data_IF_084761553151
#
_entry.id   IF_084761553151
#
_cell.length_a   1.000
_cell.length_b   1.000
_cell.length_c   1.000
_cell.angle_alpha   90.00
_cell.angle_beta   90.00
_cell.angle_gamma   90.00
#
_symmetry.space_group_name_H-M   'P 1'
#
loop_
_entity.id
_entity.type
_entity.pdbx_description
1 polymer ?
#
# COMPACT_ATOMS: atom_id res chain seq x y z
N UNK A 1 -2.22 -37.06 19.64
CA UNK A 1 -2.62 -35.59 18.66
C UNK A 1 -1.85 -36.04 17.42
N UNK A 2 -2.22 -37.19 16.14
CA UNK A 2 -1.18 -37.02 15.13
C UNK A 2 -2.27 -35.51 14.53
N UNK A 3 -0.96 -34.57 14.50
CA UNK A 3 -0.93 -33.65 13.15
C UNK A 3 -1.67 -33.88 11.98
N UNK A 4 -2.64 -33.34 11.44
CA UNK A 4 -2.75 -33.36 10.06
C UNK A 4 -1.69 -33.02 8.97
N UNK A 5 -0.88 -34.04 8.37
CA UNK A 5 -0.11 -33.92 7.40
C UNK A 5 -1.15 -33.53 6.44
N UNK A 6 -0.60 -32.27 5.39
CA UNK A 6 -1.09 -32.00 4.11
C UNK A 6 -0.86 -32.66 2.91
N UNK A 7 -1.78 -33.37 2.09
CA UNK A 7 -1.21 -34.11 1.48
C UNK A 7 -1.78 -33.46 0.35
N UNK A 8 -0.57 -33.02 -0.35
CA UNK A 8 -0.40 -31.87 -1.76
C UNK A 8 -0.25 -33.12 -2.78
N UNK A 9 -1.62 -33.60 -3.58
CA UNK A 9 -2.00 -34.54 -4.55
C UNK A 9 -1.77 -33.71 -6.06
N UNK A 10 -0.76 -32.96 -6.41
CA UNK A 10 -0.95 -31.91 -7.00
C UNK A 10 0.41 -31.30 -7.31
N UNK A 11 1.24 -30.96 -8.55
CA UNK A 11 2.27 -29.68 -8.79
C UNK A 11 1.88 -28.51 -8.21
N UNK A 12 2.01 -28.14 -7.07
CA UNK A 12 2.77 -26.59 -5.80
C UNK A 12 2.54 -25.90 -7.31
N UNK A 13 1.59 -25.40 -8.11
CA UNK A 13 1.91 -24.34 -8.88
C UNK A 13 2.26 -23.21 -8.20
N UNK A 14 3.40 -22.89 -7.59
CA UNK A 14 4.03 -22.41 -6.67
C UNK A 14 4.16 -20.64 -7.08
N UNK A 15 3.67 -20.29 -8.49
CA UNK A 15 3.97 -18.97 -8.92
C UNK A 15 2.44 -18.52 -9.66
N UNK A 16 2.28 -17.24 -9.25
CA UNK A 16 0.83 -16.76 -10.20
C UNK A 16 1.31 -16.63 -11.17
N UNK A 17 0.80 -16.58 -12.52
CA UNK A 17 1.54 -16.30 -13.68
C UNK A 17 0.57 -15.44 -14.43
N UNK A 18 1.29 -14.51 -15.48
CA UNK A 18 0.50 -14.21 -15.92
C UNK A 18 -0.22 -14.93 -17.57
N UNK A 19 -0.94 -14.09 -18.25
CA UNK A 19 -1.55 -14.85 -19.57
C UNK A 19 -0.32 -14.81 -20.41
N UNK A 20 1.10 -14.50 -20.53
CA UNK A 20 2.13 -15.02 -21.27
C UNK A 20 2.81 -16.08 -20.37
N UNK A 21 2.62 -16.42 -19.46
CA UNK A 21 3.16 -17.31 -18.32
C UNK A 21 4.45 -17.02 -17.69
N UNK A 22 4.99 -15.96 -17.85
CA UNK A 22 5.72 -15.34 -16.51
C UNK A 22 5.94 -15.39 -15.37
N UNK A 23 6.26 -15.81 -14.50
CA UNK A 23 5.83 -15.94 -13.16
C UNK A 23 6.40 -14.96 -12.23
N UNK A 24 5.05 -14.38 -11.55
CA UNK A 24 4.70 -13.57 -10.41
C UNK A 24 5.27 -13.29 -9.22
N UNK A 25 5.53 -12.61 -8.72
CA UNK A 25 6.59 -12.23 -7.19
C UNK A 25 5.01 -11.80 -6.66
N UNK A 26 5.32 -12.22 -4.83
CA UNK A 26 4.43 -10.74 -4.31
C UNK A 26 5.64 -10.23 -3.44
N UNK A 27 5.16 -8.84 -3.44
CA UNK A 27 5.90 -8.15 -2.07
C UNK A 27 5.08 -7.35 -1.31
N UNK A 28 5.52 -7.30 -0.42
CA UNK A 28 4.42 -6.65 0.50
C UNK A 28 4.95 -5.44 1.66
N UNK A 29 4.90 -4.40 1.75
CA UNK A 29 4.99 -3.52 3.20
C UNK A 29 4.26 -2.73 3.52
N UNK A 30 4.95 -1.57 4.49
CA UNK A 30 4.18 -0.43 5.30
C UNK A 30 5.17 0.68 5.31
N UNK A 31 4.09 1.79 5.17
CA UNK A 31 5.31 3.00 5.65
C UNK A 31 5.75 3.22 7.53
N UNK A 32 6.31 3.28 7.77
CA UNK A 32 6.41 3.50 9.19
C UNK A 32 5.29 4.49 9.84
N UNK A 33 4.90 3.47 11.01
CA UNK A 33 3.45 3.68 12.12
C UNK A 33 3.94 5.49 13.19
N UNK A 34 3.20 6.28 12.61
CA UNK A 34 3.88 7.68 13.59
C UNK A 34 4.70 8.55 13.12
N UNK A 35 5.47 8.15 11.99
CA UNK A 35 6.63 8.76 11.41
C UNK A 35 6.47 8.61 9.57
N UNK A 36 5.41 8.18 9.03
CA UNK A 36 4.90 8.08 7.81
C UNK A 36 5.93 10.02 7.27
N UNK A 37 6.27 9.70 6.15
CA UNK A 37 6.40 10.88 5.78
C UNK A 37 5.18 11.17 4.89
N UNK A 38 4.52 11.57 5.61
CA UNK A 38 3.61 12.91 4.82
C UNK A 38 3.67 14.04 4.00
N UNK A 39 3.13 14.51 2.73
CA UNK A 39 3.92 15.83 2.55
C UNK A 39 2.06 16.68 2.41
N UNK A 40 2.48 17.41 2.69
CA UNK A 40 0.97 18.90 2.23
C UNK A 40 0.43 18.58 1.13
N UNK A 41 -0.52 18.72 0.58
CA UNK A 41 -0.80 18.63 -0.76
C UNK A 41 -0.63 20.00 -1.25
N UNK A 42 -0.07 20.65 -2.18
CA UNK A 42 0.41 21.87 -2.53
C UNK A 42 0.78 22.46 -1.88
N UNK A 43 1.05 22.14 -0.63
CA UNK A 43 1.54 23.37 0.43
C UNK A 43 0.33 23.51 1.43
N UNK A 44 -0.63 23.32 0.61
CA UNK A 44 -2.09 23.50 1.36
C UNK A 44 -2.22 22.39 2.53
N UNK A 45 -3.15 22.83 3.28
CA UNK A 45 -3.88 22.35 4.28
C UNK A 45 -5.18 21.32 4.04
N UNK A 46 -5.80 21.30 3.08
CA UNK A 46 -6.79 20.47 2.87
C UNK A 46 -6.32 19.00 2.34
N UNK A 47 -5.69 18.24 2.24
CA UNK A 47 -5.05 17.01 2.17
C UNK A 47 -3.25 16.93 2.40
N UNK A 48 -2.71 15.67 2.23
CA UNK A 48 -1.61 15.22 2.44
C UNK A 48 -1.89 13.77 1.55
N UNK A 49 -0.36 13.34 1.49
CA UNK A 49 0.15 12.78 0.52
C UNK A 49 1.25 11.53 0.83
N UNK A 50 1.69 10.81 0.26
CA UNK A 50 2.83 9.80 0.66
C UNK A 50 3.43 9.44 -0.64
N UNK A 51 4.17 9.64 -1.24
CA UNK A 51 4.79 8.12 -2.28
C UNK A 51 5.64 7.07 -1.50
N UNK A 52 5.24 6.35 -1.43
CA UNK A 52 5.54 4.83 -1.17
C UNK A 52 6.53 4.30 -2.14
N UNK A 53 7.84 3.71 -1.99
CA UNK A 53 9.04 2.83 -2.48
C UNK A 53 9.02 1.60 -2.41
N UNK A 54 9.18 0.97 -3.37
CA UNK A 54 8.81 -0.50 -3.71
C UNK A 54 10.35 -0.53 -4.24
N UNK A 55 11.12 -0.07 -4.84
CA UNK A 55 11.93 -0.58 -6.04
C UNK A 55 12.89 -1.51 -5.14
N UNK A 56 13.03 -1.79 -3.66
CA UNK A 56 13.45 -2.85 -3.57
C UNK A 56 12.75 -4.37 -3.22
N UNK A 57 11.72 -4.44 -4.31
CA UNK A 57 10.85 -5.88 -4.94
C UNK A 57 11.07 -5.63 -5.96
N UNK A 58 12.40 -5.39 -7.14
CA UNK A 58 12.92 -5.15 -8.01
C UNK A 58 12.06 -5.64 -9.12
N UNK A 59 10.61 -5.16 -9.21
CA UNK A 59 9.34 -5.39 -10.43
C UNK A 59 10.13 -4.84 -11.71
N UNK A 60 9.99 -5.44 -12.35
CA UNK A 60 10.37 -4.95 -14.20
C UNK A 60 9.02 -4.18 -14.60
N UNK A 61 7.55 -4.23 -14.60
CA UNK A 61 6.95 -3.70 -15.03
C UNK A 61 5.74 -3.17 -14.23
N UNK A 62 5.46 -2.35 -13.80
CA UNK A 62 4.07 -2.13 -13.04
C UNK A 62 3.40 -2.89 -12.17
N UNK A 63 3.65 -3.28 -11.04
CA UNK A 63 2.72 -4.74 -10.07
C UNK A 63 1.31 -3.91 -10.21
N UNK A 64 0.09 -5.01 -10.00
CA UNK A 64 -0.59 -4.54 -9.29
C UNK A 64 -0.65 -4.20 -7.68
N UNK A 65 -1.47 -3.19 -7.60
CA UNK A 65 -0.79 -2.87 -6.28
C UNK A 65 -2.29 -2.91 -5.21
N UNK A 66 -2.57 -3.57 -4.15
CA UNK A 66 -2.93 -3.60 -3.66
C UNK A 66 -2.77 -2.71 -2.26
N UNK A 67 -3.48 -1.50 -1.79
CA UNK A 67 -3.37 -0.42 -0.91
C UNK A 67 -4.55 -0.51 -0.11
N UNK A 68 -3.90 0.09 1.63
CA UNK A 68 -5.01 0.10 2.43
C UNK A 68 -4.24 1.35 3.34
N UNK A 69 -5.27 2.04 4.18
CA UNK A 69 -4.42 3.03 4.90
C UNK A 69 -4.97 2.80 6.60
N UNK A 70 -4.43 2.22 7.17
CA UNK A 70 -4.20 1.79 8.42
C UNK A 70 -3.89 3.23 9.81
N UNK A 71 -4.37 3.25 10.77
CA UNK A 71 -4.48 4.55 12.13
C UNK A 71 -5.40 3.43 13.00
N UNK A 72 -5.13 4.30 13.71
CA UNK A 72 -5.55 4.02 15.42
C UNK A 72 -6.44 4.94 15.64
N UNK A 73 -7.23 5.88 15.09
CA UNK A 73 -8.29 6.70 14.93
C UNK A 73 -8.70 7.47 13.45
N UNK A 74 -9.79 8.65 13.98
CA UNK A 74 -10.43 8.85 12.28
C UNK A 74 -10.26 8.86 11.10
N UNK A 75 -9.62 7.36 10.80
CA UNK A 75 -9.76 6.82 9.46
C UNK A 75 -11.50 6.95 9.06
N UNK A 76 -12.51 7.11 9.67
CA UNK A 76 -13.89 6.91 9.00
C UNK A 76 -14.01 8.33 8.58
N UNK A 77 -13.67 9.26 8.73
CA UNK A 77 -14.11 10.45 7.99
C UNK A 77 -12.63 11.31 7.21
N UNK A 78 -11.52 9.90 6.74
CA UNK A 78 -11.19 10.28 5.81
C UNK A 78 -11.65 9.37 4.12
N UNK A 79 -11.14 9.99 2.91
CA UNK A 79 -11.32 9.81 1.70
C UNK A 79 -10.26 10.28 1.13
N UNK A 80 -9.79 8.39 0.90
CA UNK A 80 -8.62 8.50 -0.11
C UNK A 80 -8.21 6.93 0.30
N UNK A 81 -6.49 6.94 0.72
CA UNK A 81 -5.45 6.31 1.55
C UNK A 81 -5.81 4.85 0.89
N UNK A 82 -6.60 4.33 0.08
CA UNK A 82 -6.71 2.90 -0.57
C UNK A 82 -6.61 3.17 -2.20
N UNK A 83 -6.02 4.23 -2.42
CA UNK A 83 -6.01 4.52 -3.80
C UNK A 83 -4.40 4.76 -4.41
N UNK A 84 -4.02 3.59 -5.45
CA UNK A 84 -2.59 3.61 -5.61
C UNK A 84 -2.59 4.82 -6.77
N UNK A 85 -1.81 6.16 -7.08
CA UNK A 85 -1.61 6.64 -8.04
C UNK A 85 -0.16 6.76 -8.47
N UNK A 86 -0.11 7.42 -9.70
CA UNK A 86 1.55 7.48 -10.23
C UNK A 86 2.03 6.47 -10.24
N UNK A 87 1.43 5.15 -10.47
CA UNK A 87 2.52 3.70 -10.18
C UNK A 87 3.36 3.46 -11.51
N UNK A 88 4.63 3.17 -10.70
CA UNK A 88 5.41 2.62 -12.02
C UNK A 88 6.09 1.03 -10.75
N UNK A 89 7.10 0.54 -11.82
CA UNK A 89 7.51 -0.42 -11.12
C UNK A 89 8.27 -0.53 -9.78
N UNK A 90 8.71 0.88 -9.38
CA UNK A 90 9.64 1.46 -8.22
C UNK A 90 8.77 1.91 -7.09
N UNK A 91 7.09 2.48 -7.28
CA UNK A 91 6.40 3.27 -6.57
C UNK A 91 4.95 3.66 -6.56
N UNK A 92 4.37 3.81 -6.25
CA UNK A 92 2.86 4.98 -6.09
C UNK A 92 2.82 5.89 -4.97
N UNK A 93 2.00 6.85 -5.23
CA UNK A 93 1.14 7.93 -4.41
C UNK A 93 0.14 7.36 -3.71
N UNK A 94 -0.49 7.74 -2.59
CA UNK A 94 -1.36 7.66 -1.65
C UNK A 94 -1.60 9.35 -1.65
N UNK A 95 -2.69 9.45 -2.06
CA UNK A 95 -3.63 11.12 -1.22
C UNK A 95 -4.45 10.42 -0.11
N UNK A 96 -4.74 11.81 0.75
CA UNK A 96 -5.57 11.55 2.07
C UNK A 96 -6.14 13.00 2.27
N UNK A 97 -7.42 13.33 1.99
CA UNK A 97 -8.03 14.21 2.63
C UNK A 97 -9.29 13.87 3.61
N UNK A 98 -9.68 14.78 4.48
CA UNK A 98 -11.16 14.42 4.54
C UNK A 98 -12.51 15.09 3.96
N UNK A 99 -13.02 14.51 4.06
CA UNK A 99 -14.88 14.37 3.18
C UNK A 99 -15.16 15.70 2.97
N UNK A 100 -15.19 15.88 4.70
CA UNK A 100 -16.01 17.63 5.12
C UNK A 100 -15.04 19.02 4.10
N UNK A 101 -13.74 18.48 3.85
CA UNK A 101 -13.37 19.95 3.37
C UNK A 101 -12.36 20.07 4.57
N UNK A 102 -12.27 19.62 5.91
CA UNK A 102 -11.69 19.53 7.14
C UNK A 102 -9.71 19.96 6.79
N UNK A 103 -9.24 20.82 7.41
CA UNK A 103 -7.74 20.71 7.67
C UNK A 103 -7.08 19.76 8.13
N UNK A 104 -6.35 18.85 7.45
CA UNK A 104 -5.65 17.64 7.27
C UNK A 104 -3.69 17.80 7.30
N UNK A 105 -3.37 17.80 8.12
CA UNK A 105 -1.61 18.08 8.27
C UNK A 105 -1.47 16.26 8.48
N UNK A 106 0.23 16.34 7.84
CA UNK A 106 0.86 15.79 8.42
C UNK A 106 1.19 15.17 9.87
N UNK A 107 1.06 16.12 10.45
CA UNK A 107 1.38 16.18 12.28
C UNK A 107 0.04 15.33 12.66
N UNK A 108 -1.13 15.81 12.04
CA UNK A 108 -2.03 14.88 12.68
C UNK A 108 -2.47 13.54 11.86
N UNK A 109 -2.22 13.36 10.86
CA UNK A 109 -1.94 11.93 10.61
C UNK A 109 -1.02 10.77 11.18
N UNK A 110 -0.05 11.73 11.41
CA UNK A 110 1.11 10.76 12.60
C UNK A 110 0.69 10.34 13.73
N UNK A 111 -0.32 11.33 14.62
CA UNK A 111 -0.85 11.46 15.61
C UNK A 111 -1.65 10.67 15.77
N UNK A 112 -2.05 10.03 14.56
CA UNK A 112 -3.24 9.09 14.45
C UNK A 112 -2.49 8.03 14.26
N UNK A 113 -1.33 8.01 13.92
CA UNK A 113 -0.77 6.63 13.40
C UNK A 113 -0.84 6.15 11.97
N UNK A 114 -1.27 7.29 11.16
CA UNK A 114 -1.98 6.32 9.57
C UNK A 114 -1.04 6.47 8.73
N UNK A 115 -0.69 5.47 8.00
CA UNK A 115 0.12 4.51 7.88
C UNK A 115 -0.78 3.88 6.28
N UNK A 116 0.55 3.72 5.65
CA UNK A 116 0.11 2.31 4.23
C UNK A 116 0.38 1.36 4.48
N UNK A 117 -0.01 0.59 4.55
CA UNK A 117 -0.07 -1.10 4.21
C UNK A 117 -0.29 -1.41 2.86
N UNK A 118 0.51 -1.94 2.08
CA UNK A 118 0.32 -2.59 0.53
C UNK A 118 0.72 -4.02 0.42
N UNK A 119 0.40 -4.28 -0.54
CA UNK A 119 0.94 -5.41 -1.54
C UNK A 119 0.70 -5.32 -3.03
N UNK A 120 1.63 -6.10 -3.08
CA UNK A 120 2.33 -5.70 -4.77
C UNK A 120 2.26 -7.11 -5.70
N UNK A 121 1.66 -7.34 -6.72
CA UNK A 121 1.90 -8.52 -7.66
C UNK A 121 2.79 -8.64 -9.20
N UNK A 122 3.59 -8.74 -9.02
CA UNK A 122 4.39 -8.36 -10.70
C UNK A 122 5.52 -9.39 -11.01
N UNK A 123 6.20 -8.80 -11.85
CA UNK A 123 7.29 -9.53 -12.21
C UNK A 123 8.91 -9.41 -11.71
#
# INVERSE_FOLDING_TARGET
>A
NPEAELHVIGKLLGAAQDTSGTALRICCGKTPEGSTNWQPYRGGTKGIYVDVDTSACGFKSTPIYLVNMHGNGSNWGATGGSSAYDRTNQGFRVYVRFSSGEDLTPDFANSRGWHIQWLAIGN
#
